data_IF_844270387449
#
_entry.id   IF_844270387449
#
_cell.length_a   1.000
_cell.length_b   1.000
_cell.length_c   1.000
_cell.angle_alpha   90.00
_cell.angle_beta   90.00
_cell.angle_gamma   90.00
#
_symmetry.space_group_name_H-M   'P 1'
#
loop_
_entity.id
_entity.type
_entity.pdbx_description
1 polymer ?
#
# COMPACT_ATOMS: atom_id res chain seq x y z
N UNK A 1 -13.25 29.72 -17.04
CA UNK A 1 -11.89 29.34 -16.53
C UNK A 1 -11.24 29.50 -15.06
N UNK A 2 -11.59 28.31 -14.22
CA UNK A 2 -11.17 28.21 -12.89
C UNK A 2 -10.04 28.66 -12.96
N UNK A 3 -9.77 29.30 -11.40
CA UNK A 3 -7.79 29.58 -11.61
C UNK A 3 -7.18 27.98 -11.73
N UNK A 4 -5.92 28.05 -12.32
CA UNK A 4 -5.40 26.62 -12.10
C UNK A 4 -4.56 26.66 -10.55
N UNK A 5 -4.80 25.64 -9.54
CA UNK A 5 -4.12 25.17 -8.52
C UNK A 5 -2.62 26.08 -8.40
N UNK A 6 -1.82 26.17 -9.21
CA UNK A 6 -0.63 26.32 -9.03
C UNK A 6 -0.96 28.32 -9.22
N UNK A 7 -2.04 28.94 -9.03
CA UNK A 7 -1.95 30.53 -9.11
C UNK A 7 -2.28 30.71 -7.63
N UNK A 8 -1.42 30.87 -6.51
CA UNK A 8 -1.29 30.91 -5.49
C UNK A 8 0.13 32.00 -5.47
N UNK A 9 -0.51 32.83 -5.32
CA UNK A 9 0.78 34.33 -5.06
C UNK A 9 2.14 33.77 -3.91
N UNK A 10 3.35 33.30 -4.51
CA UNK A 10 4.21 33.27 -3.50
C UNK A 10 4.59 34.04 -2.38
N UNK A 11 4.11 35.03 -2.62
CA UNK A 11 4.79 35.84 -1.04
C UNK A 11 3.77 35.85 -0.07
N UNK A 12 2.92 34.80 0.16
CA UNK A 12 2.19 34.44 1.33
C UNK A 12 2.68 33.05 2.11
N UNK A 13 3.07 32.25 1.32
CA UNK A 13 3.23 30.83 1.47
C UNK A 13 4.25 30.71 2.87
N UNK A 14 5.12 31.32 2.74
CA UNK A 14 6.51 30.81 3.26
C UNK A 14 6.29 30.83 5.51
N UNK A 15 5.27 31.93 5.71
CA UNK A 15 5.43 31.72 7.21
C UNK A 15 4.57 30.52 7.59
N UNK A 16 3.47 30.35 7.14
CA UNK A 16 2.44 29.49 7.98
C UNK A 16 1.82 28.20 7.01
N UNK A 17 3.02 27.82 6.34
CA UNK A 17 2.72 26.34 5.79
C UNK A 17 2.71 25.41 6.69
N UNK A 18 1.61 24.38 6.89
CA UNK A 18 0.89 23.51 7.99
C UNK A 18 2.64 22.50 8.16
N UNK A 19 2.96 21.63 8.79
CA UNK A 19 3.98 21.06 8.96
C UNK A 19 3.45 19.71 8.82
N UNK A 20 4.29 18.53 7.73
CA UNK A 20 3.88 17.24 7.75
C UNK A 20 3.54 16.63 8.75
N UNK A 21 4.01 17.18 10.00
CA UNK A 21 3.43 16.18 11.54
C UNK A 21 2.00 16.65 11.87
N UNK A 22 1.49 17.96 11.33
CA UNK A 22 0.43 18.28 11.75
C UNK A 22 -0.53 17.86 10.38
N UNK A 23 0.06 17.55 9.30
CA UNK A 23 -1.35 17.00 8.38
C UNK A 23 -1.07 15.54 8.64
N UNK A 24 0.20 15.13 9.17
CA UNK A 24 -0.73 13.63 9.15
C UNK A 24 -1.15 13.20 10.49
N UNK A 25 -1.06 13.79 11.42
CA UNK A 25 -2.10 13.79 13.01
C UNK A 25 -3.70 14.28 12.35
N UNK A 26 -3.71 15.18 11.50
CA UNK A 26 -5.22 15.66 10.79
C UNK A 26 -5.42 14.39 9.93
N UNK A 27 -4.78 14.11 9.15
CA UNK A 27 -5.33 12.63 8.22
C UNK A 27 -6.35 11.67 9.09
N UNK A 28 -6.13 11.48 10.27
CA UNK A 28 -6.60 10.56 11.12
C UNK A 28 -8.08 11.11 12.07
N UNK A 29 -7.03 12.65 12.46
CA UNK A 29 -8.41 13.29 13.65
C UNK A 29 -9.15 13.91 12.92
N UNK A 30 -9.14 15.04 12.08
CA UNK A 30 -9.42 15.77 11.20
C UNK A 30 -9.23 15.79 9.24
N UNK A 31 -9.61 14.82 8.43
CA UNK A 31 -9.25 14.36 7.34
C UNK A 31 -9.39 15.24 6.50
N UNK A 32 -10.77 16.43 6.84
CA UNK A 32 -11.05 17.55 6.06
C UNK A 32 -10.29 18.15 5.90
N UNK A 33 -9.80 19.27 7.01
CA UNK A 33 -8.70 19.46 7.55
C UNK A 33 -7.06 19.73 6.65
N UNK A 34 -7.12 18.16 6.65
CA UNK A 34 -5.81 17.80 6.49
C UNK A 34 -5.74 18.34 4.98
N UNK A 35 -6.52 17.48 4.13
CA UNK A 35 -6.78 17.55 2.39
C UNK A 35 -7.17 19.28 2.72
N UNK A 36 -7.28 20.38 2.85
CA UNK A 36 -7.19 21.24 3.00
C UNK A 36 -5.39 22.14 2.84
N UNK A 37 -4.84 21.51 4.45
CA UNK A 37 -3.62 21.86 4.73
C UNK A 37 -2.91 21.09 3.73
N UNK A 38 -3.12 19.93 2.87
CA UNK A 38 -2.32 19.58 1.69
C UNK A 38 -2.06 20.80 0.62
N UNK A 39 -3.00 21.43 0.05
CA UNK A 39 -2.83 22.30 -1.15
C UNK A 39 -2.04 23.49 -1.16
N UNK A 40 -1.43 23.74 0.38
CA UNK A 40 -0.88 24.71 0.36
C UNK A 40 1.13 24.36 -0.31
N UNK A 41 1.04 23.16 -0.35
CA UNK A 41 2.72 22.62 -0.84
C UNK A 41 2.68 21.04 -1.87
N UNK A 42 1.41 20.32 -1.21
CA UNK A 42 1.28 19.19 -1.82
C UNK A 42 2.65 18.41 -1.66
N UNK A 43 2.94 17.88 -0.56
CA UNK A 43 4.42 16.94 0.31
C UNK A 43 3.94 16.17 -0.42
N UNK A 44 4.97 15.16 -0.89
CA UNK A 44 4.63 13.80 -1.41
C UNK A 44 5.55 12.93 -0.70
N UNK A 45 7.37 13.61 -0.77
CA UNK A 45 8.11 12.56 0.08
C UNK A 45 8.31 11.84 1.55
N UNK A 46 6.99 12.52 2.19
CA UNK A 46 7.06 12.47 3.56
C UNK A 46 5.62 10.94 3.63
N UNK A 47 4.65 11.36 3.45
CA UNK A 47 3.53 10.11 3.29
C UNK A 47 4.60 8.88 2.54
N UNK A 48 4.84 9.11 1.27
CA UNK A 48 5.75 7.84 0.81
C UNK A 48 6.50 7.41 1.32
N UNK A 49 7.78 8.42 1.50
CA UNK A 49 8.55 7.58 2.31
C UNK A 49 8.49 6.83 3.56
N UNK A 50 8.05 7.46 4.09
CA UNK A 50 7.31 6.48 5.57
C UNK A 50 6.56 5.25 4.98
N UNK A 51 5.84 5.29 4.15
CA UNK A 51 5.20 4.04 3.66
C UNK A 51 6.10 2.92 3.20
N UNK A 52 6.80 3.76 2.20
CA UNK A 52 8.00 2.51 1.45
C UNK A 52 9.49 1.94 2.06
N UNK A 53 9.68 2.86 3.56
CA UNK A 53 10.93 2.59 4.26
C UNK A 53 10.49 2.25 5.10
N UNK A 54 9.19 1.68 6.26
CA UNK A 54 8.74 0.73 6.98
C UNK A 54 8.57 -0.53 6.53
N UNK A 55 7.79 0.05 5.15
CA UNK A 55 7.53 -1.82 4.80
C UNK A 55 8.94 -2.45 4.12
N UNK A 56 9.69 -1.77 3.65
CA UNK A 56 11.32 -2.38 3.31
C UNK A 56 11.98 -2.47 4.51
N UNK A 57 11.50 -2.16 5.78
CA UNK A 57 12.22 -2.38 6.91
C UNK A 57 11.73 -3.80 7.87
N UNK A 58 10.17 -3.82 7.20
CA UNK A 58 9.56 -4.95 7.53
C UNK A 58 9.61 -6.28 6.93
N UNK A 59 9.95 -5.94 5.74
CA UNK A 59 10.33 -7.10 4.76
C UNK A 59 11.88 -7.88 5.42
N UNK A 60 12.98 -6.81 5.82
CA UNK A 60 14.24 -6.82 5.75
C UNK A 60 13.91 -7.34 7.55
N UNK A 61 13.39 -7.08 8.18
CA UNK A 61 12.98 -7.63 9.54
C UNK A 61 12.54 -9.11 9.30
N UNK A 62 11.74 -9.38 8.37
CA UNK A 62 11.43 -10.97 8.47
C UNK A 62 12.28 -11.55 8.43
N UNK A 63 12.92 -11.27 7.08
CA UNK A 63 13.75 -12.38 6.28
C UNK A 63 15.43 -12.49 7.57
N UNK A 64 15.27 -11.40 8.17
CA UNK A 64 16.41 -11.58 9.52
C UNK A 64 16.10 -12.46 10.73
N UNK A 65 14.68 -12.48 10.44
CA UNK A 65 14.02 -13.47 11.75
C UNK A 65 13.51 -15.01 11.41
N UNK A 66 13.27 -14.61 10.11
CA UNK A 66 12.60 -15.86 9.41
C UNK A 66 13.77 -17.74 9.73
N UNK A 67 13.42 -18.62 10.32
CA UNK A 67 13.73 -19.57 10.08
C UNK A 67 14.07 -20.29 8.21
N UNK A 68 15.17 -19.92 8.14
CA UNK A 68 15.63 -19.96 6.64
C UNK A 68 15.23 -21.63 6.03
N UNK A 69 15.62 -22.56 7.04
CA UNK A 69 15.47 -24.12 6.65
C UNK A 69 14.41 -24.17 6.39
N UNK A 70 13.23 -24.56 7.11
CA UNK A 70 11.97 -24.18 7.69
C UNK A 70 11.42 -23.49 6.21
N UNK A 71 11.90 -22.19 6.10
CA UNK A 71 11.25 -21.30 5.23
C UNK A 71 11.27 -21.88 3.60
N UNK A 72 12.71 -22.61 3.28
CA UNK A 72 12.87 -22.92 1.90
C UNK A 72 11.89 -24.47 1.52
N UNK A 73 11.90 -25.05 2.59
CA UNK A 73 11.10 -26.48 2.55
C UNK A 73 9.33 -25.73 2.74
N UNK A 74 8.85 -24.71 3.57
CA UNK A 74 7.65 -24.08 3.04
C UNK A 74 7.62 -24.20 1.84
N UNK A 75 8.28 -22.57 1.16
CA UNK A 75 8.09 -22.60 0.29
C UNK A 75 7.83 -23.92 -1.32
N UNK A 76 8.72 -24.93 -1.26
CA UNK A 76 8.95 -25.67 -2.00
C UNK A 76 7.57 -26.72 -1.90
N UNK A 77 7.07 -26.55 -0.40
CA UNK A 77 5.70 -27.65 -0.30
C UNK A 77 4.48 -26.63 -0.64
N UNK A 78 4.45 -25.69 -0.90
CA UNK A 78 3.52 -24.85 -1.51
C UNK A 78 3.34 -24.92 -2.90
N UNK A 79 4.18 -25.17 -3.60
CA UNK A 79 4.43 -25.49 -4.78
C UNK A 79 4.45 -27.35 -5.23
N UNK A 80 4.52 -28.22 -4.57
CA UNK A 80 4.57 -28.69 -4.58
C UNK A 80 3.38 -30.21 -5.55
N UNK A 81 2.24 -29.32 -5.31
CA UNK A 81 1.25 -29.77 -6.29
C UNK A 81 1.38 -30.02 -7.71
N UNK A 82 2.09 -29.06 -8.06
CA UNK A 82 2.22 -28.42 -9.41
C UNK A 82 3.39 -28.87 -10.11
N UNK A 83 4.45 -29.33 -9.69
CA UNK A 83 5.81 -29.77 -10.25
C UNK A 83 6.12 -30.89 -9.34
N UNK A 84 7.40 -31.39 -10.37
CA UNK A 84 7.68 -33.06 -9.93
C UNK A 84 9.02 -32.74 -8.84
N UNK A 85 8.93 -34.16 -8.28
CA UNK A 85 10.34 -34.05 -7.10
C UNK A 85 11.57 -33.71 -7.91
N UNK A 86 11.94 -33.98 -9.27
CA UNK A 86 12.90 -33.26 -9.21
C UNK A 86 13.02 -31.66 -9.39
N UNK A 87 12.18 -31.14 -10.11
CA UNK A 87 11.73 -29.64 -10.34
C UNK A 87 11.62 -29.14 -8.70
N UNK A 88 11.20 -29.86 -7.38
CA UNK A 88 11.15 -29.23 -6.19
C UNK A 88 12.66 -29.15 -5.40
N UNK A 89 13.18 -30.51 -5.64
CA UNK A 89 14.63 -30.15 -5.63
C UNK A 89 15.71 -29.41 -6.09
N UNK A 90 15.28 -28.76 -7.36
CA UNK A 90 15.89 -28.08 -8.03
C UNK A 90 15.77 -26.34 -7.75
N UNK A 91 14.10 -26.19 -7.01
CA UNK A 91 13.97 -25.21 -6.65
C UNK A 91 14.82 -24.90 -5.35
N UNK A 92 14.61 -25.80 -4.04
CA UNK A 92 15.34 -25.77 -2.85
C UNK A 92 16.82 -25.76 -3.29
N UNK A 93 17.63 -26.32 -3.84
CA UNK A 93 19.01 -25.94 -4.27
C UNK A 93 19.31 -24.55 -4.53
N UNK A 94 18.12 -24.03 -5.56
CA UNK A 94 17.88 -22.64 -6.21
C UNK A 94 17.61 -21.58 -5.10
N UNK A 95 17.19 -21.77 -3.71
CA UNK A 95 17.05 -21.28 -2.87
C UNK A 95 18.01 -21.19 -2.02
N UNK A 96 18.29 -22.08 -1.61
CA UNK A 96 19.56 -22.33 -0.94
C UNK A 96 20.86 -21.86 -1.48
N UNK A 97 20.64 -21.42 -2.60
CA UNK A 97 22.13 -20.76 -3.00
C UNK A 97 22.01 -19.19 -2.67
N UNK A 98 20.82 -18.94 -2.25
CA UNK A 98 20.89 -17.41 -1.71
C UNK A 98 20.62 -17.10 -0.21
N UNK A 99 21.40 -16.01 0.48
CA UNK A 99 21.11 -15.93 1.70
C UNK A 99 20.14 -15.20 1.97
N UNK A 100 19.30 -15.34 3.06
CA UNK A 100 17.96 -14.85 4.13
C UNK A 100 18.20 -13.33 3.74
N UNK A 101 19.36 -12.42 3.85
CA UNK A 101 20.09 -11.18 3.54
C UNK A 101 19.81 -11.02 2.27
N UNK A 102 20.44 -11.21 0.89
CA UNK A 102 19.68 -11.26 0.30
C UNK A 102 18.32 -11.46 -0.74
N UNK A 103 17.62 -12.26 -0.20
CA UNK A 103 15.83 -12.51 -0.36
C UNK A 103 15.47 -11.33 0.35
N UNK A 104 15.77 -10.49 1.39
CA UNK A 104 15.04 -9.66 2.41
C UNK A 104 15.49 -8.28 1.45
N UNK A 105 16.88 -8.14 1.04
CA UNK A 105 17.22 -7.03 0.53
C UNK A 105 16.59 -6.76 -0.61
N UNK A 106 16.60 -7.59 -1.70
CA UNK A 106 15.63 -7.85 -3.00
C UNK A 106 14.29 -7.58 -3.15
N UNK A 107 13.38 -8.34 -1.85
CA UNK A 107 12.01 -8.36 -1.61
C UNK A 107 12.02 -7.08 -0.78
N UNK A 108 12.57 -6.67 -0.26
CA UNK A 108 12.77 -4.62 0.17
C UNK A 108 12.62 -3.45 -0.92
N UNK A 109 13.50 -3.65 -1.80
CA UNK A 109 13.47 -2.93 -2.92
C UNK A 109 12.58 -3.21 -4.06
N UNK A 110 12.37 -4.49 -3.99
CA UNK A 110 10.94 -4.99 -5.13
C UNK A 110 9.37 -4.00 -4.38
N UNK A 111 9.38 -4.48 -3.00
CA UNK A 111 8.22 -3.93 -2.52
C UNK A 111 8.32 -2.81 -2.17
N UNK A 112 9.51 -1.57 -2.04
CA UNK A 112 9.48 -0.28 -2.01
C UNK A 112 8.53 0.31 -3.73
N UNK A 113 9.37 -0.07 -4.40
CA UNK A 113 9.34 0.56 -6.37
C UNK A 113 7.72 -0.10 -6.41
N UNK A 114 7.31 -1.22 -6.25
CA UNK A 114 5.81 -1.94 -6.05
C UNK A 114 4.78 -0.99 -5.59
N UNK A 115 4.96 -0.66 -4.63
CA UNK A 115 4.22 0.58 -3.97
C UNK A 115 3.83 1.87 -4.50
N UNK A 116 5.33 2.53 -4.76
CA UNK A 116 5.60 3.71 -5.54
C UNK A 116 5.22 3.52 -6.99
N UNK A 117 5.18 2.29 -7.55
CA UNK A 117 4.53 2.26 -8.99
C UNK A 117 3.50 2.45 -8.96
N UNK A 118 2.52 1.33 -7.93
CA UNK A 118 1.47 1.38 -7.47
C UNK A 118 0.62 3.00 -7.72
N UNK A 119 1.18 3.72 -6.31
CA UNK A 119 1.01 5.26 -6.06
C UNK A 119 0.89 6.20 -7.65
N UNK A 120 1.80 5.75 -7.85
CA UNK A 120 2.03 6.64 -9.54
C UNK A 120 1.34 6.10 -10.68
N UNK A 121 0.43 5.04 -11.04
CA UNK A 121 -0.48 4.08 -11.29
C UNK A 121 -1.79 5.17 -11.00
N UNK A 122 -1.91 5.06 -9.59
CA UNK A 122 -3.33 5.34 -9.11
C UNK A 122 -3.34 7.15 -9.57
N UNK A 123 -2.07 7.94 -9.34
CA UNK A 123 -2.16 9.45 -9.34
C UNK A 123 -2.29 9.56 -10.71
N UNK A 124 -1.77 8.83 -11.92
CA UNK A 124 -2.07 8.92 -13.31
C UNK A 124 -3.85 8.49 -13.27
N UNK A 125 -4.45 7.74 -13.12
CA UNK A 125 -6.00 7.59 -13.04
C UNK A 125 -6.40 9.10 -12.65
N UNK A 126 -5.98 9.51 -11.56
CA UNK A 126 -6.78 10.78 -10.79
C UNK A 126 -6.04 11.79 -12.26
N UNK A 127 -5.31 11.65 -12.66
CA UNK A 127 -4.96 13.07 -13.59
C UNK A 127 -5.72 12.79 -15.10
N UNK A 128 -5.98 11.53 -15.37
CA UNK A 128 -6.94 11.33 -16.33
C UNK A 128 -8.33 12.30 -16.05
N UNK A 129 -8.82 11.40 -14.85
CA UNK A 129 -9.93 11.61 -14.49
C UNK A 129 -10.40 13.72 -14.43
N UNK A 130 -9.06 14.04 -14.06
CA UNK A 130 -9.10 15.33 -14.07
C UNK A 130 -9.30 15.67 -15.41
N UNK A 131 -8.16 15.77 -16.50
CA UNK A 131 -8.82 15.77 -17.55
C UNK A 131 -10.01 16.01 -18.17
N UNK A 132 -10.89 15.00 -17.98
CA UNK A 132 -11.92 14.85 -18.44
C UNK A 132 -12.90 15.80 -17.78
N UNK A 133 -12.92 15.89 -16.29
CA UNK A 133 -14.10 16.61 -15.38
C UNK A 133 -13.59 18.13 -15.34
N UNK A 134 -12.37 18.29 -16.11
CA UNK A 134 -11.66 19.87 -16.01
C UNK A 134 -11.08 20.44 -14.52
N UNK A 135 -10.67 19.64 -13.43
CA UNK A 135 -11.31 20.19 -12.39
C UNK A 135 -9.85 20.91 -12.08
N UNK A 136 -8.74 20.55 -13.01
CA UNK A 136 -6.96 21.42 -12.85
C UNK A 136 -6.30 20.95 -12.06
N UNK A 137 -6.07 19.22 -11.41
CA UNK A 137 -5.40 18.96 -10.56
C UNK A 137 -4.13 18.18 -10.97
N UNK A 138 -2.76 18.56 -10.92
CA UNK A 138 -2.25 17.52 -11.89
C UNK A 138 -0.87 16.33 -11.21
N UNK A 139 -0.03 15.70 -11.37
CA UNK A 139 0.49 14.51 -11.30
C UNK A 139 0.87 14.80 -9.43
N UNK A 140 1.57 16.02 -9.63
CA UNK A 140 2.01 15.70 -8.11
C UNK A 140 0.90 16.05 -7.13
N UNK A 141 0.12 16.35 -7.50
CA UNK A 141 -1.34 17.17 -6.79
C UNK A 141 -2.06 15.52 -6.05
N UNK A 142 -2.05 14.68 -7.22
CA UNK A 142 -2.72 13.42 -7.26
C UNK A 142 -1.98 12.31 -6.25
N UNK A 143 -0.20 12.47 -6.78
CA UNK A 143 0.50 11.71 -6.30
C UNK A 143 0.66 11.91 -4.61
N UNK A 144 0.78 13.14 -4.32
CA UNK A 144 0.50 13.76 -3.04
C UNK A 144 -1.08 13.16 -2.02
N UNK A 145 -1.89 13.29 -2.74
CA UNK A 145 -3.39 13.04 -2.47
C UNK A 145 -3.16 11.40 -2.38
N UNK A 146 -2.69 10.63 -2.74
CA UNK A 146 -2.70 9.06 -2.86
C UNK A 146 -1.79 8.89 -1.75
N UNK A 147 -0.73 8.92 -1.55
CA UNK A 147 0.21 8.94 -0.80
C UNK A 147 -0.13 9.31 0.92
N UNK A 148 -0.88 10.47 1.16
CA UNK A 148 -0.97 10.79 1.96
C UNK A 148 -2.75 10.01 2.72
N UNK A 149 -3.57 9.80 1.69
CA UNK A 149 -4.80 8.60 2.02
C UNK A 149 -4.20 7.53 2.03
N UNK A 150 -3.12 7.16 1.80
CA UNK A 150 -2.86 5.49 2.14
C UNK A 150 -2.05 5.46 3.40
N UNK A 151 -1.53 6.35 4.36
CA UNK A 151 -1.45 5.95 5.41
C UNK A 151 -1.96 5.12 6.38
N UNK A 152 -3.21 4.89 7.05
CA UNK A 152 -3.61 4.43 7.57
C UNK A 152 -3.01 2.90 7.49
N UNK A 153 -2.48 2.00 5.73
CA UNK A 153 -1.95 1.04 5.76
C UNK A 153 -0.77 0.88 6.87
N UNK A 154 -0.07 1.91 7.17
CA UNK A 154 1.25 1.37 8.44
C UNK A 154 0.56 0.89 9.66
N UNK A 155 -1.15 0.86 9.85
CA UNK A 155 -1.47 -0.30 11.10
C UNK A 155 -1.02 -1.47 10.46
N UNK A 156 -1.23 -2.11 9.43
CA UNK A 156 -1.24 -3.09 8.70
C UNK A 156 0.77 -3.74 8.56
N UNK A 157 1.23 -2.47 8.31
CA UNK A 157 2.66 -2.68 8.47
C UNK A 157 3.27 -2.78 9.91
N UNK A 158 2.32 -2.24 10.64
CA UNK A 158 3.05 -2.13 12.03
C UNK A 158 2.60 -3.62 13.12
N UNK A 159 1.47 -3.51 12.56
CA UNK A 159 0.52 -5.27 12.92
C UNK A 159 1.60 -6.63 12.74
N UNK A 160 1.94 -6.44 11.37
CA UNK A 160 2.89 -7.82 11.00
C UNK A 160 4.22 -7.11 11.78
N UNK A 161 4.94 -6.23 11.78
CA UNK A 161 5.84 -5.78 12.88
C UNK A 161 5.75 -6.50 14.26
N UNK A 162 4.71 -6.62 14.66
CA UNK A 162 4.75 -6.98 15.79
C UNK A 162 4.70 -8.50 15.96
N UNK A 163 3.70 -9.21 14.96
CA UNK A 163 4.49 -10.87 14.25
C UNK A 163 5.32 -11.49 14.20
N UNK A 164 6.30 -10.43 13.69
CA UNK A 164 8.08 -10.61 13.00
C UNK A 164 8.56 -10.88 14.64
N UNK A 165 8.25 -9.71 15.44
CA UNK A 165 9.64 -9.37 16.85
C UNK A 165 8.54 -10.41 17.78
N UNK A 166 7.74 -10.91 18.11
CA UNK A 166 7.05 -11.51 18.87
C UNK A 166 7.49 -13.26 18.31
N UNK A 167 7.58 -13.63 17.72
CA UNK A 167 8.03 -14.58 16.93
C UNK A 167 8.90 -15.64 17.83
N UNK A 168 9.08 -17.16 18.31
CA UNK A 168 9.66 -17.78 18.91
C UNK A 168 10.63 -18.33 18.22
N UNK A 169 10.09 -19.28 17.44
CA UNK A 169 10.43 -20.60 16.34
C UNK A 169 11.28 -19.69 14.93
N UNK A 170 10.55 -18.43 14.53
CA UNK A 170 11.15 -17.58 13.26
C UNK A 170 10.34 -18.46 12.20
N UNK A 171 9.05 -19.36 12.38
CA UNK A 171 8.79 -20.14 11.02
C UNK A 171 7.50 -19.26 11.01
N UNK A 172 8.12 -17.95 10.38
CA UNK A 172 6.71 -17.42 9.62
C UNK A 172 6.33 -17.02 8.45
N UNK A 173 5.38 -17.71 7.92
CA UNK A 173 4.45 -17.57 6.61
C UNK A 173 4.43 -16.00 6.05
N UNK A 174 5.29 -15.70 5.36
CA UNK A 174 4.76 -14.37 4.65
C UNK A 174 3.51 -14.29 4.17
N UNK A 175 2.74 -14.81 3.74
CA UNK A 175 1.41 -15.24 2.97
C UNK A 175 0.41 -14.78 3.80
N UNK A 176 0.69 -14.70 5.19
CA UNK A 176 -0.21 -14.82 7.13
C UNK A 176 0.08 -13.96 7.63
N UNK A 177 1.23 -13.10 7.41
CA UNK A 177 2.33 -12.15 8.06
C UNK A 177 1.33 -10.92 8.35
N UNK A 178 0.21 -11.06 7.92
CA UNK A 178 -0.47 -9.27 8.09
C UNK A 178 -1.99 -10.07 8.82
N UNK A 179 -2.02 -9.49 10.28
CA UNK A 179 -3.06 -10.00 11.17
C UNK A 179 -4.10 -9.05 10.88
N UNK A 180 -4.11 -8.19 10.50
CA UNK A 180 -4.91 -7.25 9.83
C UNK A 180 -5.72 -8.04 8.30
N UNK A 181 -4.99 -8.38 7.60
CA UNK A 181 -5.73 -9.22 6.08
C UNK A 181 -7.08 -9.29 6.78
N UNK A 182 -7.88 -9.75 5.71
CA UNK A 182 -9.64 -10.12 6.03
C UNK A 182 -9.23 -11.61 6.12
N UNK A 183 -8.73 -12.75 5.72
CA UNK A 183 -8.17 -13.67 5.84
C UNK A 183 -8.02 -14.38 7.28
N UNK A 184 -7.13 -13.78 7.96
CA UNK A 184 -6.96 -13.37 9.23
C UNK A 184 -7.65 -12.97 10.44
N UNK A 185 -8.69 -12.14 9.91
CA UNK A 185 -9.56 -11.47 10.75
C UNK A 185 -10.73 -12.66 10.74
N UNK A 186 -11.36 -12.98 9.33
CA UNK A 186 -12.76 -13.34 9.46
C UNK A 186 -12.71 -14.90 8.49
N UNK A 187 -11.56 -15.23 8.47
CA UNK A 187 -12.07 -16.35 6.99
C UNK A 187 -11.05 -17.91 6.80
N UNK A 188 -9.74 -17.45 7.64
CA UNK A 188 -8.65 -18.39 8.06
C UNK A 188 -8.74 -19.39 6.71
N UNK A 189 -8.95 -19.18 5.65
CA UNK A 189 -8.64 -19.68 4.06
C UNK A 189 -6.93 -19.88 3.98
N UNK A 190 -6.59 -20.82 2.87
CA UNK A 190 -4.97 -20.63 2.45
C UNK A 190 -5.03 -19.46 1.86
N UNK A 191 -3.87 -18.61 1.88
CA UNK A 191 -3.50 -17.55 1.81
C UNK A 191 -3.16 -17.58 0.38
N UNK A 192 -2.26 -18.71 -0.33
CA UNK A 192 -1.61 -19.02 -1.67
C UNK A 192 -2.96 -19.02 -2.42
N UNK A 193 -4.13 -19.52 -2.33
CA UNK A 193 -4.49 -19.79 -3.78
C UNK A 193 -6.13 -19.53 -3.64
N UNK A 194 -6.37 -19.26 -4.94
CA UNK A 194 -7.99 -18.77 -4.91
C UNK A 194 -8.18 -17.60 -4.06
N UNK A 195 -9.78 -17.51 -3.62
CA UNK A 195 -9.98 -16.54 -2.68
C UNK A 195 -9.29 -16.06 -1.44
N UNK A 196 -8.54 -17.07 -0.60
CA UNK A 196 -7.71 -16.84 0.53
C UNK A 196 -6.72 -15.85 0.57
N UNK A 197 -6.04 -15.94 -0.93
CA UNK A 197 -5.05 -15.29 -1.86
C UNK A 197 -5.19 -13.65 -1.78
N UNK A 198 -6.79 -13.76 -2.40
CA UNK A 198 -7.23 -11.71 -2.13
C UNK A 198 -7.48 -11.79 -0.68
N UNK A 199 -8.25 -12.55 0.24
CA UNK A 199 -8.50 -11.84 1.40
C UNK A 199 -7.01 -11.62 2.13
N UNK A 200 -6.12 -12.95 1.99
CA UNK A 200 -4.81 -12.62 2.71
C UNK A 200 -4.05 -10.74 2.55
N UNK A 201 -4.14 -10.57 0.96
CA UNK A 201 -3.87 -9.32 0.70
C UNK A 201 -4.83 -8.32 0.86
N UNK A 202 -5.81 -8.94 0.91
CA UNK A 202 -6.33 -7.09 1.47
C UNK A 202 -6.64 -6.98 2.91
N UNK A 203 -6.26 -5.87 2.98
CA UNK A 203 -6.29 -5.17 4.61
C UNK A 203 -7.55 -4.24 4.95
N UNK A 204 -8.36 -5.00 6.36
CA UNK A 204 -9.20 -3.70 6.72
C UNK A 204 -8.45 -2.15 6.67
N UNK A 205 -7.36 -1.72 6.57
CA UNK A 205 -7.15 -0.57 6.46
C UNK A 205 -7.32 0.03 5.26
N UNK A 206 -7.43 -1.20 4.49
CA UNK A 206 -7.90 -0.27 2.59
C UNK A 206 -8.78 0.24 2.79
N UNK A 207 -10.02 0.00 3.12
CA UNK A 207 -11.81 0.71 3.45
C UNK A 207 -11.13 2.03 4.17
N UNK A 208 -10.63 1.74 4.99
CA UNK A 208 -10.55 3.50 5.68
C UNK A 208 -9.53 4.08 4.66
N UNK A 209 -8.91 3.65 3.89
CA UNK A 209 -7.98 3.97 2.65
C UNK A 209 -8.32 4.86 1.82
N UNK A 210 -9.75 3.83 1.62
CA UNK A 210 -11.11 4.21 0.56
C UNK A 210 -11.99 5.86 0.56
N UNK A 211 -12.01 5.55 2.24
CA UNK A 211 -12.90 6.59 2.79
C UNK A 211 -12.01 7.63 2.97
N UNK A 212 -11.18 7.90 3.04
CA UNK A 212 -9.87 9.04 2.64
C UNK A 212 -9.73 10.07 1.60
N UNK A 213 -9.61 8.98 0.67
CA UNK A 213 -9.69 9.25 -0.53
C UNK A 213 -11.16 9.49 -0.94
N UNK A 214 -12.19 8.97 -0.80
CA UNK A 214 -13.66 9.54 -1.15
C UNK A 214 -13.24 10.77 0.03
N UNK A 215 -13.65 11.59 0.94
CA UNK A 215 -13.17 12.69 1.67
C UNK A 215 -12.73 13.77 0.99
N UNK A 216 -11.09 13.34 0.32
CA UNK A 216 -10.57 14.12 0.10
C UNK A 216 -10.13 14.46 -1.70
N UNK A 217 -11.13 13.68 -2.56
CA UNK A 217 -11.42 13.69 -3.75
C UNK A 217 -12.75 14.69 -4.06
N UNK A 218 -13.74 14.59 -3.00
CA UNK A 218 -14.77 15.29 -3.06
C UNK A 218 -14.28 16.95 -2.74
N UNK A 219 -12.97 17.06 -1.71
CA UNK A 219 -12.55 18.13 -0.62
C UNK A 219 -12.53 18.79 -2.03
N UNK A 220 -11.19 18.49 -2.84
CA UNK A 220 -10.64 19.16 -3.65
C UNK A 220 -11.57 19.72 -5.00
N UNK A 221 -12.16 18.39 -5.30
CA UNK A 221 -13.10 18.84 -6.60
C UNK A 221 -14.40 19.25 -6.70
N UNK A 222 -14.86 19.38 -5.27
CA UNK A 222 -16.34 20.30 -5.25
C UNK A 222 -16.88 18.98 -5.79
N UNK A 223 -16.90 17.84 -6.10
CA UNK A 223 -17.73 17.19 -6.47
C UNK A 223 -18.67 16.45 -5.34
N UNK A 224 -20.03 15.98 -5.64
CA UNK A 224 -21.05 14.95 -4.24
C UNK A 224 -20.08 14.05 -3.55
N UNK A 225 -20.62 13.59 -2.99
CA UNK A 225 -19.77 12.23 -1.98
C UNK A 225 -19.93 11.34 -2.70
N UNK A 226 -21.49 10.90 -3.10
CA UNK A 226 -21.12 9.68 -3.75
C UNK A 226 -20.49 9.36 -5.13
N UNK A 227 -20.72 10.46 -5.85
CA UNK A 227 -19.66 11.02 -7.24
C UNK A 227 -18.40 10.38 -7.04
N UNK A 228 -17.79 10.72 -5.70
CA UNK A 228 -16.45 10.92 -5.61
C UNK A 228 -16.50 9.35 -5.06
N UNK A 229 -17.26 8.59 -4.53
CA UNK A 229 -17.17 7.54 -4.04
C UNK A 229 -16.99 6.59 -4.97
N UNK A 230 -17.81 6.32 -6.22
CA UNK A 230 -17.55 5.97 -7.30
C UNK A 230 -16.38 6.03 -8.50
N UNK A 231 -15.96 7.52 -8.32
CA UNK A 231 -14.46 7.15 -9.04
C UNK A 231 -13.59 6.76 -8.19
N UNK A 232 -13.63 6.92 -6.88
CA UNK A 232 -12.06 6.37 -6.34
C UNK A 232 -12.64 4.74 -5.97
N UNK A 233 -13.85 4.40 -6.18
CA UNK A 233 -13.68 2.95 -5.88
C UNK A 233 -13.43 1.88 -7.56
N UNK A 234 -13.20 3.03 -8.62
CA UNK A 234 -13.42 2.20 -9.47
C UNK A 234 -11.74 1.47 -9.66
N UNK A 235 -10.82 2.01 -9.49
CA UNK A 235 -9.33 1.02 -9.83
C UNK A 235 -9.52 -0.16 -8.91
N UNK A 236 -10.19 -0.17 -7.55
CA UNK A 236 -10.14 -1.36 -6.74
C UNK A 236 -11.12 -1.98 -7.16
N UNK A 237 -12.56 -1.48 -7.93
CA UNK A 237 -13.11 -2.65 -8.46
C UNK A 237 -12.78 -3.53 -9.62
N UNK A 238 -11.83 -2.85 -10.24
CA UNK A 238 -11.27 -3.52 -11.61
C UNK A 238 -10.17 -4.25 -10.84
N UNK A 239 -9.15 -3.69 -10.38
CA UNK A 239 -8.53 -4.72 -9.50
C UNK A 239 -8.55 -6.29 -9.13
N UNK A 240 -9.39 -6.45 -7.66
CA UNK A 240 -10.63 -7.37 -7.77
C UNK A 240 -11.08 -8.05 -8.72
N UNK A 241 -11.79 -6.78 -9.90
CA UNK A 241 -12.64 -7.93 -10.87
C UNK A 241 -11.80 -8.97 -11.35
N UNK A 242 -11.04 -8.04 -11.90
CA UNK A 242 -9.30 -8.90 -12.74
C UNK A 242 -9.18 -10.07 -11.90
N UNK A 243 -8.87 -10.21 -10.39
CA UNK A 243 -8.57 -11.27 -9.67
C UNK A 243 -9.44 -12.46 -9.73
N UNK A 244 -10.67 -12.26 -9.00
CA UNK A 244 -11.66 -13.08 -9.63
C UNK A 244 -12.17 -13.75 -10.78
N UNK A 245 -11.64 -13.24 -12.10
CA UNK A 245 -11.27 -13.99 -13.26
C UNK A 245 -10.27 -14.69 -13.68
N UNK A 246 -9.45 -15.12 -12.17
CA UNK A 246 -8.16 -16.00 -12.49
C UNK A 246 -8.27 -16.80 -11.38
N UNK A 247 -9.08 -17.06 -10.55
CA UNK A 247 -9.21 -18.29 -9.48
C UNK A 247 -9.94 -19.40 -9.52
#
# INVERSE_FOLDING_TARGET
MTKSPYDVSEENLASESPKSLTIFTNIFAAPQKAYEDLKYAYPVAFPLLTIVLLNMALIIALYATIDYEWFVDHMVEMQAGDVTKAEQDQMRQGMEMMSPSMMGGFGAVMAGLGIAAIYCIQALYFVIVSGITNDGFQFKQWLSFVSWSSLPSLLGTLASAVVVFTSTDGQLSPESLNPLSLNELFFGMNAIEGMGNILATTDITMFWSIALLTIGYSKWTGKDTIKSFMIVILPFVLYYGIRLLFI
#
